data_IF_720925189248
#
_entry.id   IF_720925189248
#
_cell.length_a   1.000
_cell.length_b   1.000
_cell.length_c   1.000
_cell.angle_alpha   90.00
_cell.angle_beta   90.00
_cell.angle_gamma   90.00
#
_symmetry.space_group_name_H-M   'P 1'
#
loop_
_entity.id
_entity.type
_entity.pdbx_description
1 polymer ?
#
# COMPACT_ATOMS: atom_id res chain seq x y z
N UNK A 1 -74.34 24.97 -15.97
CA UNK A 1 -73.88 24.89 -17.58
C UNK A 1 -72.84 26.10 -17.63
N UNK A 2 -71.06 26.01 -17.28
CA UNK A 2 -69.99 26.76 -17.28
C UNK A 2 -69.29 26.53 -19.01
N UNK A 3 -69.41 27.84 -19.81
CA UNK A 3 -68.57 28.33 -20.51
C UNK A 3 -67.62 29.33 -19.92
N UNK A 4 -66.50 29.38 -20.24
CA UNK A 4 -65.04 30.18 -19.98
C UNK A 4 -64.20 29.76 -20.68
N UNK A 5 -63.45 29.45 -21.69
CA UNK A 5 -62.33 29.33 -22.09
C UNK A 5 -61.06 29.74 -20.93
N UNK A 6 -59.95 29.56 -20.21
CA UNK A 6 -58.69 30.43 -20.38
C UNK A 6 -57.54 29.77 -21.07
N UNK A 7 -57.46 30.14 -22.08
CA UNK A 7 -56.13 29.89 -23.28
C UNK A 7 -55.10 30.91 -22.40
N UNK A 8 -54.31 30.17 -21.88
CA UNK A 8 -53.15 30.62 -21.77
C UNK A 8 -52.59 29.99 -22.73
N UNK A 9 -51.28 30.42 -23.23
CA UNK A 9 -50.26 29.57 -24.11
C UNK A 9 -49.19 29.03 -23.48
N UNK A 10 -49.71 27.81 -23.04
CA UNK A 10 -47.99 27.52 -22.46
C UNK A 10 -47.09 27.45 -23.41
N UNK A 11 -45.80 28.02 -23.43
CA UNK A 11 -44.91 28.45 -24.02
C UNK A 11 -44.61 27.05 -24.75
N UNK A 12 -44.14 27.20 -25.84
CA UNK A 12 -43.19 26.25 -26.40
C UNK A 12 -41.73 26.06 -26.41
N UNK A 13 -41.07 27.09 -25.89
CA UNK A 13 -39.90 27.06 -24.92
C UNK A 13 -39.34 26.53 -23.90
N UNK A 14 -40.82 26.00 -23.11
CA UNK A 14 -39.90 25.30 -22.26
C UNK A 14 -39.48 23.68 -21.92
N UNK A 15 -40.11 23.04 -22.98
CA UNK A 15 -40.09 21.34 -23.49
C UNK A 15 -38.04 21.39 -23.65
N UNK A 16 -38.07 22.11 -24.24
CA UNK A 16 -36.36 22.45 -25.03
C UNK A 16 -35.69 22.71 -24.26
N UNK A 17 -36.09 23.97 -22.96
CA UNK A 17 -35.31 24.12 -21.73
C UNK A 17 -35.36 23.06 -20.65
N UNK A 18 -36.17 22.49 -20.66
CA UNK A 18 -36.29 21.50 -19.55
C UNK A 18 -35.53 20.20 -19.85
N UNK A 19 -35.41 19.74 -21.60
CA UNK A 19 -34.80 18.45 -21.65
C UNK A 19 -33.27 18.88 -21.90
N UNK A 20 -32.78 20.18 -22.21
CA UNK A 20 -31.35 20.62 -22.00
C UNK A 20 -31.16 20.52 -20.67
N UNK A 21 -31.86 21.15 -20.11
CA UNK A 21 -31.32 21.17 -18.52
C UNK A 21 -31.12 19.78 -17.67
N UNK A 22 -32.37 18.81 -18.29
CA UNK A 22 -31.82 17.59 -18.05
C UNK A 22 -30.88 16.62 -18.01
N UNK A 23 -30.48 17.02 -19.35
CA UNK A 23 -28.95 16.61 -19.81
C UNK A 23 -28.11 17.27 -19.26
N UNK A 24 -27.86 18.78 -18.90
CA UNK A 24 -26.90 19.33 -18.15
C UNK A 24 -26.68 18.46 -16.68
N UNK A 25 -27.68 18.44 -16.29
CA UNK A 25 -27.67 18.16 -14.92
C UNK A 25 -26.92 16.69 -14.69
N UNK A 26 -27.58 15.95 -15.63
CA UNK A 26 -26.88 14.40 -15.43
C UNK A 26 -25.47 14.37 -15.85
N UNK A 27 -25.20 15.13 -16.73
CA UNK A 27 -23.64 15.51 -17.25
C UNK A 27 -23.03 15.96 -16.44
N UNK A 28 -23.38 16.97 -15.48
CA UNK A 28 -23.04 17.61 -14.52
C UNK A 28 -22.74 17.41 -13.09
N UNK A 29 -23.93 16.76 -12.38
CA UNK A 29 -24.10 16.55 -11.11
C UNK A 29 -23.06 16.11 -10.60
N UNK A 30 -22.47 14.95 -11.07
CA UNK A 30 -21.43 14.18 -9.81
C UNK A 30 -20.36 15.26 -9.81
N UNK A 31 -20.02 15.48 -10.88
CA UNK A 31 -18.38 16.41 -10.97
C UNK A 31 -18.82 17.88 -10.05
N UNK A 32 -20.19 18.50 -10.08
CA UNK A 32 -20.21 19.97 -9.33
C UNK A 32 -20.23 18.83 -7.51
N UNK A 33 -20.91 17.98 -6.93
CA UNK A 33 -20.95 17.40 -5.97
C UNK A 33 -19.50 17.04 -5.52
N UNK A 34 -18.88 16.35 -6.08
CA UNK A 34 -17.57 15.90 -6.06
C UNK A 34 -17.11 17.52 -5.24
N UNK A 35 -17.30 18.32 -6.15
CA UNK A 35 -16.30 19.86 -5.98
C UNK A 35 -16.73 20.03 -4.50
N UNK A 36 -18.30 19.99 -4.35
CA UNK A 36 -18.84 20.16 -2.92
C UNK A 36 -18.26 19.37 -1.76
N UNK A 37 -17.74 18.12 -1.92
CA UNK A 37 -17.15 17.31 -1.04
C UNK A 37 -15.61 17.27 -1.18
N UNK A 38 -15.33 18.00 -1.95
CA UNK A 38 -13.87 18.58 -1.57
C UNK A 38 -13.84 19.75 -0.95
N UNK A 39 -14.50 20.63 -0.55
CA UNK A 39 -14.57 22.26 0.01
C UNK A 39 -15.13 22.18 1.19
N UNK A 40 -16.40 21.51 1.35
CA UNK A 40 -17.22 21.58 2.18
C UNK A 40 -17.16 20.32 2.74
N UNK A 41 -18.48 20.00 4.16
CA UNK A 41 -18.77 19.03 4.99
C UNK A 41 -19.56 18.11 3.31
N UNK A 42 -19.09 16.80 3.13
CA UNK A 42 -19.78 16.04 2.30
C UNK A 42 -21.11 15.89 2.66
N UNK A 43 -21.73 15.78 3.72
CA UNK A 43 -23.20 15.50 4.33
C UNK A 43 -24.13 16.94 3.47
N UNK A 44 -23.31 18.36 3.31
CA UNK A 44 -24.12 19.45 2.77
C UNK A 44 -24.23 19.84 0.93
N UNK A 45 -23.19 18.31 0.59
CA UNK A 45 -22.78 18.53 -0.79
C UNK A 45 -23.94 18.73 -2.03
N UNK A 46 -24.88 17.51 -1.59
CA UNK A 46 -25.65 17.53 -2.63
C UNK A 46 -26.99 18.08 -2.56
N UNK A 47 -27.10 18.97 -1.29
CA UNK A 47 -27.78 19.90 -1.83
C UNK A 47 -27.79 21.46 -1.99
N UNK A 48 -26.36 21.59 -1.87
CA UNK A 48 -25.55 22.33 -2.45
C UNK A 48 -25.74 22.45 -4.17
N UNK A 49 -25.53 20.97 -4.40
CA UNK A 49 -25.46 20.71 -6.00
C UNK A 49 -26.89 20.99 -6.51
N UNK A 50 -28.10 20.74 -6.02
CA UNK A 50 -29.29 21.46 -6.36
C UNK A 50 -29.88 22.48 -6.22
N UNK A 51 -28.80 23.05 -5.47
CA UNK A 51 -29.08 24.92 -5.38
C UNK A 51 -28.00 25.66 -6.36
N UNK A 52 -27.15 24.73 -6.75
CA UNK A 52 -26.52 25.54 -7.86
C UNK A 52 -27.19 24.98 -9.37
N UNK A 53 -27.57 23.89 -9.25
CA UNK A 53 -28.37 23.80 -11.02
C UNK A 53 -30.12 24.51 -10.80
N UNK A 54 -30.32 24.82 -9.91
CA UNK A 54 -31.65 25.36 -9.48
C UNK A 54 -30.94 27.07 -9.77
N UNK A 55 -30.31 27.41 -9.35
CA UNK A 55 -29.79 28.62 -9.69
C UNK A 55 -29.30 28.82 -11.21
N UNK A 56 -28.56 27.77 -11.90
CA UNK A 56 -27.98 27.74 -13.10
C UNK A 56 -29.71 28.03 -14.48
N UNK A 57 -30.25 27.45 -13.86
CA UNK A 57 -31.78 27.04 -14.70
C UNK A 57 -32.25 28.97 -14.35
N UNK A 58 -32.65 29.25 -13.68
CA UNK A 58 -33.03 29.96 -13.47
C UNK A 58 -32.36 31.41 -14.05
N UNK A 59 -30.97 31.53 -14.17
CA UNK A 59 -29.88 32.18 -14.84
C UNK A 59 -29.25 32.07 -16.52
N UNK A 60 -29.80 31.22 -16.59
CA UNK A 60 -29.25 30.53 -18.35
C UNK A 60 -29.54 31.26 -19.19
N UNK A 61 -30.39 32.01 -19.24
CA UNK A 61 -31.10 33.33 -19.97
C UNK A 61 -29.53 34.40 -20.13
N UNK A 62 -28.72 34.54 -19.06
CA UNK A 62 -27.69 35.47 -19.22
C UNK A 62 -26.39 34.80 -19.30
N UNK A 63 -26.44 33.08 -19.84
CA UNK A 63 -25.14 32.75 -20.35
C UNK A 63 -24.64 32.91 -21.73
N UNK A 64 -23.86 33.78 -22.03
CA UNK A 64 -23.45 34.52 -23.56
C UNK A 64 -22.15 33.63 -24.43
N UNK A 65 -22.52 32.39 -24.10
CA UNK A 65 -21.44 31.43 -24.88
C UNK A 65 -20.39 31.76 -24.61
N UNK A 66 -19.90 32.57 -23.97
CA UNK A 66 -17.98 33.02 -23.92
C UNK A 66 -17.38 32.13 -23.14
N UNK A 67 -17.84 30.82 -22.48
CA UNK A 67 -17.62 29.70 -21.77
C UNK A 67 -17.79 28.83 -22.41
N UNK A 68 -17.59 27.20 -22.29
CA UNK A 68 -18.57 25.82 -22.26
C UNK A 68 -19.41 26.14 -20.78
N UNK A 69 -20.65 25.64 -20.86
CA UNK A 69 -21.54 25.62 -20.27
C UNK A 69 -21.55 25.34 -18.85
N UNK A 70 -20.39 24.21 -18.81
CA UNK A 70 -19.86 23.70 -17.70
C UNK A 70 -19.09 24.51 -16.69
N UNK A 71 -18.25 25.56 -17.30
CA UNK A 71 -17.26 26.75 -16.86
C UNK A 71 -18.38 27.61 -16.27
N UNK A 72 -19.44 28.34 -16.36
CA UNK A 72 -20.47 28.95 -16.44
C UNK A 72 -21.16 28.31 -15.12
N UNK A 73 -21.53 26.82 -15.56
CA UNK A 73 -22.03 26.43 -13.94
C UNK A 73 -21.10 26.49 -13.23
N UNK A 74 -19.94 26.00 -12.93
CA UNK A 74 -19.22 25.46 -12.08
C UNK A 74 -18.53 27.26 -11.49
N UNK A 75 -18.94 28.63 -12.02
CA UNK A 75 -18.92 29.65 -11.30
C UNK A 75 -19.99 29.84 -10.55
N UNK A 76 -20.92 29.26 -10.91
CA UNK A 76 -21.99 29.98 -9.91
C UNK A 76 -21.79 28.82 -8.90
N UNK A 77 -20.85 27.23 -9.00
CA UNK A 77 -20.42 26.67 -7.55
C UNK A 77 -19.67 26.84 -6.67
N UNK A 78 -18.81 27.81 -7.32
CA UNK A 78 -17.34 28.56 -6.59
C UNK A 78 -18.12 29.53 -5.79
N UNK A 79 -19.07 30.51 -6.67
CA UNK A 79 -19.77 31.41 -5.75
C UNK A 79 -20.69 30.82 -4.65
N UNK A 80 -21.33 29.70 -4.72
CA UNK A 80 -21.81 29.12 -3.80
C UNK A 80 -20.88 28.35 -1.97
N UNK A 81 -19.72 28.50 -2.79
CA UNK A 81 -18.68 27.98 -1.79
C UNK A 81 -18.37 28.84 -0.81
N UNK A 82 -17.87 30.06 -1.80
CA UNK A 82 -17.45 31.69 -1.58
C UNK A 82 -19.11 32.08 0.29
N UNK A 83 -19.80 31.98 -0.70
CA UNK A 83 -20.95 32.04 0.38
C UNK A 83 -21.04 31.39 1.70
N UNK A 84 -21.27 29.99 1.31
CA UNK A 84 -21.14 28.95 2.49
C UNK A 84 -20.22 29.80 3.35
N UNK A 85 -18.28 29.89 3.88
CA UNK A 85 -17.89 30.06 4.02
C UNK A 85 -17.81 31.57 4.57
N UNK A 86 -18.53 32.60 4.06
CA UNK A 86 -19.03 33.36 5.23
C UNK A 86 -20.15 33.24 5.82
N UNK A 87 -21.01 32.04 5.64
CA UNK A 87 -21.76 31.67 6.49
C UNK A 87 -21.39 31.35 7.60
N UNK A 88 -20.89 30.03 7.30
CA UNK A 88 -19.91 29.45 9.03
C UNK A 88 -19.50 30.27 9.72
N UNK A 89 -18.66 31.47 9.15
CA UNK A 89 -17.79 32.32 9.68
C UNK A 89 -18.62 33.01 10.74
N UNK A 90 -19.66 33.73 10.08
CA UNK A 90 -20.41 34.27 10.80
C UNK A 90 -21.59 33.80 11.88
N UNK A 91 -21.20 32.10 11.82
CA UNK A 91 -21.94 31.57 12.65
C UNK A 91 -21.24 31.03 14.04
N UNK A 92 -19.88 31.48 13.67
CA UNK A 92 -18.93 30.84 14.76
C UNK A 92 -18.25 32.23 16.00
N UNK A 93 -18.77 33.37 15.59
CA UNK A 93 -19.08 34.32 17.02
C UNK A 93 -18.44 33.88 18.56
N UNK A 94 -17.54 33.05 19.08
CA UNK A 94 -17.10 32.90 20.22
C UNK A 94 -15.74 32.33 20.54
N UNK A 95 -15.17 33.14 21.46
CA UNK A 95 -14.02 33.92 21.47
C UNK A 95 -12.74 32.76 21.85
N UNK A 96 -12.05 32.31 20.48
CA UNK A 96 -10.64 31.60 20.40
C UNK A 96 -9.96 32.03 19.55
N UNK A 97 -9.12 32.26 19.07
CA UNK A 97 -7.87 33.15 18.02
C UNK A 97 -8.38 32.35 16.42
N UNK A 98 -8.09 33.27 15.83
CA UNK A 98 -8.07 32.96 14.35
C UNK A 98 -7.32 33.88 13.68
N UNK A 99 -6.35 33.81 13.35
CA UNK A 99 -5.37 34.14 12.44
C UNK A 99 -5.98 33.31 11.71
N UNK A 100 -6.32 33.26 9.80
CA UNK A 100 -5.93 32.16 8.98
C UNK A 100 -7.93 31.62 8.54
N UNK A 101 -8.92 32.43 8.25
CA UNK A 101 -9.72 32.06 7.62
C UNK A 101 -10.15 32.50 6.32
N UNK A 102 -9.17 33.49 5.71
CA UNK A 102 -8.59 33.86 4.25
C UNK A 102 -8.14 32.27 3.68
N UNK A 103 -8.84 32.26 2.52
CA UNK A 103 -8.06 31.14 2.14
C UNK A 103 -8.09 30.16 1.85
N UNK A 104 -8.56 28.78 1.09
CA UNK A 104 -8.13 27.66 0.64
C UNK A 104 -7.76 26.63 1.24
N UNK A 105 -8.45 25.14 1.39
CA UNK A 105 -7.69 23.70 1.75
C UNK A 105 -8.87 23.29 1.21
N UNK A 106 -8.70 22.17 0.92
CA UNK A 106 -9.53 20.59 0.71
C UNK A 106 -9.61 20.63 2.21
N UNK A 107 -11.45 19.63 2.21
CA UNK A 107 -11.80 19.01 3.47
C UNK A 107 -11.35 17.68 3.65
N UNK A 108 -10.58 17.75 4.43
CA UNK A 108 -9.87 16.52 5.08
C UNK A 108 -10.89 15.24 5.50
N UNK A 109 -12.06 15.63 5.65
CA UNK A 109 -12.82 14.56 5.97
C UNK A 109 -13.07 13.58 4.88
N UNK A 110 -12.87 14.44 3.42
CA UNK A 110 -13.16 13.13 2.27
C UNK A 110 -11.76 12.30 1.84
N UNK A 111 -10.86 12.18 2.62
CA UNK A 111 -9.72 11.33 2.15
C UNK A 111 -9.92 10.24 3.25
N UNK A 112 -10.98 9.94 4.70
CA UNK A 112 -10.81 9.41 5.53
C UNK A 112 -11.24 8.06 5.03
N UNK A 113 -12.28 7.84 4.06
CA UNK A 113 -13.13 7.08 2.90
C UNK A 113 -12.46 6.23 2.02
N UNK A 114 -11.00 6.29 1.72
CA UNK A 114 -10.38 5.18 0.38
C UNK A 114 -9.49 4.17 1.88
N UNK A 115 -9.41 2.96 1.64
CA UNK A 115 -8.91 2.29 2.59
C UNK A 115 -7.38 1.71 2.35
N UNK A 116 -6.62 2.86 2.24
CA UNK A 116 -5.58 3.05 2.02
C UNK A 116 -4.73 4.60 2.53
N UNK A 117 -4.37 4.66 3.61
CA UNK A 117 -4.05 6.07 4.25
C UNK A 117 -2.53 6.15 3.97
N UNK A 118 -2.55 6.82 2.50
CA UNK A 118 -1.65 7.78 2.14
C UNK A 118 -2.90 9.21 2.61
N UNK A 119 -1.56 9.79 3.58
CA UNK A 119 -2.68 11.25 3.70
C UNK A 119 -2.34 11.78 2.71
N UNK A 120 -2.78 12.22 1.42
CA UNK A 120 -2.80 12.90 0.02
C UNK A 120 -3.39 14.61 0.39
N UNK A 121 -4.52 14.50 1.98
CA UNK A 121 -4.59 15.40 2.51
C UNK A 121 -3.24 16.21 2.99
N UNK A 122 -2.92 15.63 3.99
CA UNK A 122 -2.03 16.11 4.48
C UNK A 122 -0.75 17.22 3.54
N UNK A 123 -0.35 16.24 2.49
CA UNK A 123 0.58 16.41 1.36
C UNK A 123 0.21 17.54 0.24
N UNK A 124 -1.34 17.38 0.16
CA UNK A 124 -1.76 18.79 -0.56
C UNK A 124 -1.79 19.98 0.05
N UNK A 125 -1.81 19.93 1.34
CA UNK A 125 -2.00 21.26 2.40
C UNK A 125 -0.60 22.01 2.06
N UNK A 126 0.41 21.55 1.81
CA UNK A 126 1.79 21.67 1.49
C UNK A 126 2.04 22.56 0.45
N UNK A 127 1.19 22.21 -1.02
CA UNK A 127 1.31 22.97 -1.81
C UNK A 127 0.50 24.08 -1.68
N UNK A 128 1.29 25.50 -2.81
CA UNK A 128 -0.05 26.71 -2.61
C UNK A 128 -1.10 26.14 -3.27
N UNK A 129 -2.11 27.38 -2.72
CA UNK A 129 -3.18 27.07 -2.79
C UNK A 129 -3.96 27.07 -3.72
N UNK A 130 -3.58 27.61 -5.36
CA UNK A 130 -3.78 27.57 -6.65
C UNK A 130 -3.05 26.07 -7.17
N UNK A 131 -2.04 25.55 -6.71
CA UNK A 131 -1.48 24.27 -7.01
C UNK A 131 -2.57 22.84 -6.20
N UNK A 132 -3.29 23.46 -5.39
CA UNK A 132 -3.98 22.19 -4.71
C UNK A 132 -5.51 22.39 -5.63
N UNK A 133 -5.64 24.09 -5.47
CA UNK A 133 -7.14 24.01 -6.58
C UNK A 133 -7.16 23.10 -8.30
N UNK A 134 -5.72 23.66 -8.63
CA UNK A 134 -5.94 22.65 -9.98
C UNK A 134 -5.76 21.53 -9.92
N UNK A 135 -5.45 20.80 -8.87
CA UNK A 135 -5.01 19.37 -8.89
C UNK A 135 -6.40 18.59 -8.49
N UNK A 136 -7.28 19.56 -7.39
CA UNK A 136 -8.65 19.24 -6.97
C UNK A 136 -9.70 19.03 -8.52
N UNK A 137 -9.37 20.27 -9.14
CA UNK A 137 -10.28 20.43 -10.79
C UNK A 137 -9.49 18.94 -11.70
N UNK A 138 -8.62 18.62 -11.25
CA UNK A 138 -8.04 17.72 -12.59
C UNK A 138 -8.35 16.48 -12.35
N UNK A 139 -8.32 16.01 -11.16
CA UNK A 139 -8.26 14.67 -10.90
C UNK A 139 -9.41 14.53 -9.99
N UNK A 140 -10.26 15.21 -9.01
CA UNK A 140 -11.44 14.81 -8.55
C UNK A 140 -12.86 15.40 -9.09
N UNK A 141 -12.71 16.19 -9.77
CA UNK A 141 -13.22 17.07 -10.76
C UNK A 141 -13.89 16.97 -11.99
N UNK A 142 -12.04 15.64 -12.60
CA UNK A 142 -12.12 15.52 -14.03
C UNK A 142 -12.33 16.75 -15.32
N UNK A 143 -12.02 17.75 -14.33
CA UNK A 143 -11.88 18.86 -15.31
C UNK A 143 -10.42 18.84 -16.74
N UNK A 144 -11.01 19.46 -17.81
CA UNK A 144 -9.60 19.62 -19.01
C UNK A 144 -8.77 20.65 -18.08
N UNK A 145 -7.59 20.74 -18.88
CA UNK A 145 -6.75 22.32 -18.80
C UNK A 145 -7.34 23.59 -19.69
N UNK A 146 -8.12 23.45 -20.49
CA UNK A 146 -9.04 24.90 -21.20
C UNK A 146 -10.04 25.38 -19.92
N UNK A 147 -10.33 23.79 -19.33
CA UNK A 147 -11.85 24.70 -18.33
C UNK A 147 -11.06 25.12 -17.01
N UNK A 148 -10.19 24.43 -16.66
CA UNK A 148 -9.00 24.92 -15.62
C UNK A 148 -8.36 26.32 -15.92
N UNK A 149 -8.20 26.66 -16.85
CA UNK A 149 -7.78 28.11 -17.20
C UNK A 149 -8.88 28.96 -17.00
N UNK A 150 -9.95 28.72 -17.70
CA UNK A 150 -10.96 29.64 -17.40
C UNK A 150 -11.59 30.01 -16.16
N UNK A 151 -11.80 28.46 -14.69
CA UNK A 151 -11.94 28.71 -13.50
C UNK A 151 -11.26 29.05 -12.94
N UNK A 152 -9.76 29.56 -13.46
CA UNK A 152 -8.34 29.99 -12.41
C UNK A 152 -8.22 31.01 -12.69
N UNK A 153 -8.83 31.82 -14.23
CA UNK A 153 -8.17 32.97 -14.27
C UNK A 153 -6.94 33.57 -14.83
N UNK A 154 -5.93 31.59 -15.60
CA UNK A 154 -5.24 31.61 -15.89
C UNK A 154 -4.54 31.31 -17.96
N UNK A 155 -3.97 31.89 -17.84
CA UNK A 155 -3.51 30.98 -19.44
C UNK A 155 -3.38 29.52 -19.26
N UNK A 156 -3.79 28.65 -20.37
CA UNK A 156 -3.30 27.28 -20.46
C UNK A 156 -1.93 26.91 -20.17
N UNK A 157 -1.27 27.10 -21.19
CA UNK A 157 0.25 26.95 -20.65
C UNK A 157 0.65 27.17 -19.00
N UNK A 158 0.03 28.15 -18.28
CA UNK A 158 0.07 28.60 -17.27
C UNK A 158 -0.18 27.72 -16.06
N UNK A 159 -1.45 26.95 -16.30
CA UNK A 159 -1.68 26.46 -15.64
C UNK A 159 -1.29 24.46 -15.60
N UNK A 160 -0.92 24.35 -17.10
CA UNK A 160 -0.29 23.16 -17.51
C UNK A 160 1.25 23.20 -16.40
N UNK A 161 1.92 23.85 -16.40
CA UNK A 161 3.02 24.27 -16.26
C UNK A 161 3.20 23.97 -14.20
N UNK A 162 2.36 24.95 -13.83
CA UNK A 162 1.69 24.64 -12.68
C UNK A 162 1.21 23.21 -12.13
N UNK A 163 0.67 22.98 -12.54
CA UNK A 163 -0.15 21.15 -12.41
C UNK A 163 1.11 20.27 -12.16
N UNK A 164 2.66 20.61 -13.61
CA UNK A 164 3.14 19.47 -13.76
C UNK A 164 4.17 19.83 -12.19
N UNK A 165 4.57 21.33 -11.93
CA UNK A 165 5.25 21.39 -10.71
C UNK A 165 4.39 21.18 -9.29
N UNK A 166 3.17 21.43 -9.14
CA UNK A 166 2.09 20.86 -8.31
C UNK A 166 2.44 19.59 -7.74
N UNK A 167 1.95 18.63 -9.24
CA UNK A 167 2.72 17.06 -9.59
C UNK A 167 4.02 16.71 -8.82
N UNK A 168 5.43 17.53 -9.44
CA UNK A 168 6.15 17.31 -8.77
C UNK A 168 6.71 17.57 -7.25
N UNK A 169 5.94 18.62 -6.88
CA UNK A 169 6.08 19.05 -5.70
C UNK A 169 5.41 18.04 -4.79
N UNK A 170 4.43 17.79 -5.06
CA UNK A 170 3.40 16.40 -4.27
C UNK A 170 4.37 15.14 -4.60
N UNK A 171 4.83 15.35 -5.67
CA UNK A 171 5.56 14.01 -5.83
C UNK A 171 7.42 13.65 -5.19
N UNK A 172 7.99 14.98 -4.34
CA UNK A 172 8.71 15.26 -3.30
C UNK A 172 8.38 14.92 -2.23
N UNK A 173 7.06 15.63 -2.04
CA UNK A 173 6.18 15.57 -0.62
C UNK A 173 6.03 14.37 0.04
N UNK A 174 5.33 13.36 -0.96
CA UNK A 174 4.70 12.17 -1.15
C UNK A 174 6.56 11.14 -1.55
N UNK A 175 7.74 11.86 -1.94
CA UNK A 175 9.07 10.80 -1.87
C UNK A 175 9.59 11.32 -0.12
N UNK A 176 9.38 11.73 0.16
CA UNK A 176 9.82 12.16 1.73
C UNK A 176 8.98 11.47 2.38
N UNK A 177 7.90 11.03 2.30
CA UNK A 177 6.69 10.17 2.61
C UNK A 177 6.79 8.99 1.74
N UNK A 178 7.71 8.55 0.92
CA UNK A 178 6.87 8.05 -0.51
C UNK A 178 8.60 6.53 -0.67
N UNK A 179 9.80 6.86 0.42
CA UNK A 179 10.52 5.94 0.79
C UNK A 179 9.58 5.17 1.60
N UNK A 180 7.87 5.47 2.44
CA UNK A 180 7.14 4.52 2.72
C UNK A 180 6.27 4.12 1.83
N UNK A 181 6.09 4.48 0.32
CA UNK A 181 5.16 3.85 -0.09
C UNK A 181 4.85 4.13 -2.15
N UNK A 182 4.62 2.86 -2.30
CA UNK A 182 4.87 2.64 -4.18
C UNK A 182 5.86 3.06 -4.62
N UNK A 183 6.77 2.08 -4.63
CA UNK A 183 7.73 1.22 -5.40
C UNK A 183 6.67 -0.44 -5.92
N UNK A 184 6.13 -0.17 -7.11
CA UNK A 184 5.73 -1.79 -7.51
C UNK A 184 6.60 -2.92 -6.98
N UNK A 185 6.28 -3.87 -7.21
CA UNK A 185 7.09 -5.29 -6.67
C UNK A 185 7.96 -5.35 -7.42
N UNK A 186 7.91 -4.96 -9.09
CA UNK A 186 8.95 -4.93 -10.03
C UNK A 186 9.81 -3.90 -10.14
N UNK A 187 9.40 -2.87 -8.79
CA UNK A 187 10.50 -1.68 -9.03
C UNK A 187 11.57 -2.40 -6.94
N UNK A 188 10.65 -2.83 -6.51
CA UNK A 188 11.46 -3.66 -5.30
C UNK A 188 12.12 -4.82 -5.54
N UNK A 189 12.38 -5.55 -6.99
CA UNK A 189 13.11 -6.58 -6.82
C UNK A 189 14.07 -6.47 -8.05
N UNK A 190 15.22 -6.86 -8.04
CA UNK A 190 15.81 -6.59 -9.16
C UNK A 190 16.55 -8.20 -9.15
N UNK A 191 16.57 -9.19 -10.05
CA UNK A 191 17.02 -10.41 -10.22
C UNK A 191 18.41 -10.19 -11.32
N UNK A 192 19.69 -10.71 -10.41
CA UNK A 192 20.89 -10.67 -11.96
C UNK A 192 21.58 -11.99 -11.61
N UNK A 193 21.72 -12.31 -12.53
CA UNK A 193 23.02 -13.89 -12.31
C UNK A 193 24.23 -13.02 -12.53
N UNK A 194 24.88 -14.40 -11.82
CA UNK A 194 26.39 -14.45 -11.45
C UNK A 194 27.35 -15.45 -12.58
N UNK A 195 28.20 -15.00 -13.28
CA UNK A 195 28.91 -15.93 -14.18
C UNK A 195 29.22 -15.53 -15.71
N UNK A 196 30.17 -16.27 -16.22
CA UNK A 196 30.47 -15.64 -17.17
C UNK A 196 29.61 -15.48 -18.89
N UNK A 197 28.56 -16.31 -18.75
CA UNK A 197 27.61 -16.36 -19.77
C UNK A 197 26.88 -15.48 -19.67
N UNK A 198 26.28 -14.20 -19.98
CA UNK A 198 25.62 -13.33 -19.96
C UNK A 198 24.31 -13.86 -21.09
N UNK A 199 24.75 -14.72 -21.66
CA UNK A 199 23.40 -15.32 -22.35
C UNK A 199 21.97 -15.68 -22.19
N UNK A 200 21.12 -14.99 -21.87
CA UNK A 200 20.08 -15.20 -21.50
C UNK A 200 19.46 -15.45 -22.52
N UNK A 201 19.35 -17.65 -22.03
CA UNK A 201 18.58 -18.54 -23.18
C UNK A 201 17.33 -18.60 -22.42
N UNK A 202 16.20 -19.11 -22.73
CA UNK A 202 14.85 -18.89 -22.97
C UNK A 202 14.42 -20.18 -21.18
N UNK A 203 15.60 -21.07 -20.92
CA UNK A 203 15.18 -21.40 -19.51
C UNK A 203 15.83 -20.20 -18.47
N UNK A 204 16.60 -19.20 -18.34
CA UNK A 204 17.05 -18.12 -17.68
C UNK A 204 16.03 -17.21 -17.51
N UNK A 205 15.50 -17.25 -18.54
CA UNK A 205 14.22 -16.16 -18.75
C UNK A 205 13.18 -16.56 -17.78
N UNK A 206 12.69 -17.83 -18.06
CA UNK A 206 11.77 -18.94 -17.09
C UNK A 206 12.03 -19.01 -15.88
N UNK A 207 13.27 -18.62 -15.39
CA UNK A 207 13.85 -18.69 -13.91
C UNK A 207 13.46 -17.32 -13.59
N UNK A 208 13.94 -16.67 -14.43
CA UNK A 208 13.47 -15.29 -13.68
C UNK A 208 12.22 -14.58 -13.89
N UNK A 209 11.54 -15.17 -13.94
CA UNK A 209 9.76 -15.14 -14.51
C UNK A 209 9.44 -16.05 -13.08
N UNK A 210 9.24 -17.19 -13.31
CA UNK A 210 9.24 -18.39 -12.04
C UNK A 210 9.30 -18.04 -10.47
N UNK A 211 10.84 -16.89 -10.41
CA UNK A 211 10.92 -15.93 -9.43
C UNK A 211 10.42 -14.87 -9.30
N UNK A 212 9.98 -14.30 -10.02
CA UNK A 212 9.52 -13.17 -10.26
C UNK A 212 7.84 -13.25 -9.65
N UNK A 213 7.50 -14.12 -9.85
CA UNK A 213 5.67 -14.52 -9.76
C UNK A 213 5.61 -15.47 -8.49
N UNK A 214 6.78 -16.22 -8.05
CA UNK A 214 6.75 -16.47 -6.89
C UNK A 214 6.65 -15.34 -5.69
N UNK A 215 7.75 -14.34 -5.89
CA UNK A 215 8.04 -13.20 -5.03
C UNK A 215 6.79 -12.39 -4.95
N UNK A 216 6.23 -12.07 -6.27
CA UNK A 216 5.04 -11.07 -6.40
C UNK A 216 4.00 -11.41 -5.49
N UNK A 217 3.61 -12.66 -5.45
CA UNK A 217 2.52 -13.13 -4.69
C UNK A 217 3.17 -12.85 -2.89
N UNK A 218 3.87 -13.73 -2.97
CA UNK A 218 4.42 -13.29 -1.42
C UNK A 218 5.09 -12.16 -0.87
N UNK A 219 5.51 -10.81 -1.83
CA UNK A 219 6.04 -9.77 -1.25
C UNK A 219 4.51 -8.94 -0.67
N UNK A 220 3.79 -8.41 -1.20
CA UNK A 220 2.69 -8.58 -1.12
C UNK A 220 1.63 -9.00 0.09
N UNK A 221 1.63 -9.75 0.13
CA UNK A 221 1.22 -10.91 1.67
C UNK A 221 1.98 -10.80 2.63
N UNK A 222 3.68 -10.90 2.77
CA UNK A 222 4.19 -10.72 3.85
C UNK A 222 4.84 -9.27 4.33
N UNK A 223 4.28 -8.38 3.54
CA UNK A 223 4.57 -7.30 3.85
C UNK A 223 3.28 -6.76 4.67
N UNK A 224 2.15 -7.02 4.06
CA UNK A 224 0.79 -6.56 4.73
C UNK A 224 0.81 -7.03 5.90
N UNK A 225 0.95 -8.73 6.18
CA UNK A 225 0.72 -9.68 7.34
C UNK A 225 1.82 -8.95 8.54
N UNK A 226 3.12 -8.35 7.80
CA UNK A 226 3.72 -8.31 8.82
C UNK A 226 3.76 -6.60 9.48
N UNK A 227 3.15 -5.58 8.74
CA UNK A 227 2.77 -4.25 8.94
C UNK A 227 4.05 -3.67 8.70
N UNK A 228 4.98 -4.28 7.36
CA UNK A 228 6.37 -3.43 7.02
C UNK A 228 6.63 -4.04 6.02
N UNK A 229 7.01 -2.47 5.18
CA UNK A 229 7.21 -2.41 3.70
C UNK A 229 8.76 -1.94 3.62
N UNK A 230 9.13 -2.85 2.57
CA UNK A 230 10.77 -3.16 2.83
C UNK A 230 11.18 -1.68 2.47
N UNK A 231 12.13 -1.29 3.44
CA UNK A 231 12.35 -0.06 3.13
C UNK A 231 13.39 0.32 1.96
N UNK A 232 13.77 -0.69 1.41
CA UNK A 232 14.72 -0.92 0.55
C UNK A 232 14.60 -2.10 -0.63
N UNK A 233 15.11 -1.37 -1.76
CA UNK A 233 14.73 -2.52 -3.41
C UNK A 233 15.95 -3.65 -2.99
N UNK A 234 15.00 -4.67 -2.86
CA UNK A 234 15.71 -5.69 -2.65
C UNK A 234 16.64 -6.64 -3.88
N UNK A 235 17.86 -6.92 -3.93
CA UNK A 235 18.60 -7.56 -5.17
C UNK A 235 18.75 -9.64 -4.92
N UNK A 236 18.32 -10.32 -6.23
CA UNK A 236 18.32 -11.43 -5.93
C UNK A 236 19.62 -11.78 -6.99
N UNK A 237 20.32 -12.29 -6.44
CA UNK A 237 21.99 -12.66 -6.95
C UNK A 237 21.66 -14.23 -6.92
N UNK A 238 21.64 -14.90 -7.98
CA UNK A 238 21.79 -16.18 -9.18
C UNK A 238 22.77 -16.53 -9.26
N UNK A 239 23.49 -17.60 -8.45
CA UNK A 239 24.76 -18.10 -8.37
C UNK A 239 24.76 -19.37 -9.54
N UNK A 240 25.13 -19.59 -10.66
CA UNK A 240 25.26 -20.82 -11.73
C UNK A 240 25.12 -21.95 -10.78
N UNK A 241 26.27 -22.63 -9.79
CA UNK A 241 26.21 -23.78 -9.29
C UNK A 241 26.09 -23.45 -7.59
N UNK A 242 26.08 -24.62 -7.02
CA UNK A 242 26.32 -24.55 -5.58
C UNK A 242 27.72 -24.36 -5.33
N UNK A 243 28.30 -24.83 -5.88
CA UNK A 243 30.16 -24.51 -5.12
C UNK A 243 30.63 -23.23 -5.51
N UNK A 244 30.09 -22.25 -6.64
CA UNK A 244 30.28 -21.48 -6.98
C UNK A 244 29.79 -20.35 -5.93
N UNK A 245 28.30 -20.65 -5.46
CA UNK A 245 27.70 -20.08 -4.48
C UNK A 245 28.28 -20.43 -2.59
N UNK A 246 28.91 -21.16 -2.56
CA UNK A 246 29.80 -21.33 -1.47
C UNK A 246 30.96 -20.45 -1.56
N UNK A 247 31.17 -20.73 -2.32
CA UNK A 247 32.57 -19.88 -2.80
C UNK A 247 32.58 -18.22 -2.55
N UNK A 248 31.49 -18.07 -3.30
CA UNK A 248 31.09 -16.26 -3.59
C UNK A 248 30.31 -16.16 -2.05
N UNK A 249 29.95 -16.75 -1.12
CA UNK A 249 29.38 -16.13 0.12
C UNK A 249 30.81 -16.22 1.53
N UNK A 250 32.23 -16.80 0.67
CA UNK A 250 32.77 -17.33 1.93
C UNK A 250 32.91 -18.42 2.52
N UNK A 251 31.65 -19.41 2.45
CA UNK A 251 31.50 -20.92 3.06
C UNK A 251 31.73 -21.93 1.83
N UNK A 252 33.11 -22.37 2.01
CA UNK A 252 33.72 -23.06 0.54
C UNK A 252 33.00 -24.64 1.15
N UNK A 253 32.98 -25.32 2.68
CA UNK A 253 32.58 -26.27 3.11
C UNK A 253 31.65 -26.83 3.69
N UNK A 254 30.59 -25.26 3.52
CA UNK A 254 28.70 -25.29 3.87
C UNK A 254 28.14 -26.13 3.40
N UNK A 255 27.57 -26.59 4.66
CA UNK A 255 26.48 -28.30 3.89
C UNK A 255 25.78 -28.41 2.79
N UNK A 256 25.51 -29.06 1.42
CA UNK A 256 24.36 -28.99 0.36
C UNK A 256 23.34 -28.59 0.54
N UNK A 257 22.74 -28.55 1.67
CA UNK A 257 21.55 -27.66 2.58
C UNK A 257 21.14 -26.02 2.45
N UNK A 258 22.62 -26.06 2.15
CA UNK A 258 22.90 -24.21 2.43
C UNK A 258 23.18 -23.86 0.88
N UNK A 259 21.50 -23.50 0.65
CA UNK A 259 21.58 -22.94 -0.88
C UNK A 259 21.29 -21.02 -0.84
N UNK A 260 20.83 -20.60 -0.09
CA UNK A 260 20.89 -19.06 -0.16
C UNK A 260 21.35 -18.30 1.36
N UNK A 261 21.37 -17.31 1.26
CA UNK A 261 21.44 -16.47 2.47
C UNK A 261 21.41 -14.82 2.28
N UNK A 262 21.55 -14.07 2.64
CA UNK A 262 21.15 -12.56 2.16
C UNK A 262 22.23 -11.93 3.14
N UNK A 263 22.71 -10.83 2.69
CA UNK A 263 23.56 -9.67 2.88
C UNK A 263 23.38 -8.18 2.68
N UNK A 264 22.53 -7.10 3.61
CA UNK A 264 22.09 -6.15 3.31
C UNK A 264 20.60 -6.70 2.63
N UNK A 265 20.83 -5.85 1.13
CA UNK A 265 19.76 -5.94 0.37
C UNK A 265 19.52 -7.20 -0.38
N UNK A 266 20.97 -8.25 -0.68
CA UNK A 266 20.96 -8.76 -1.67
C UNK A 266 20.32 -10.25 -1.14
N UNK A 267 19.46 -10.76 -1.45
CA UNK A 267 18.99 -12.70 -1.52
C UNK A 267 20.28 -12.68 -2.36
N UNK A 268 20.57 -14.00 -1.79
CA UNK A 268 22.14 -14.71 -2.59
C UNK A 268 21.63 -15.90 -2.77
N UNK A 269 21.38 -16.63 -3.74
CA UNK A 269 20.69 -17.92 -4.54
C UNK A 269 20.88 -18.78 -5.19
N UNK A 270 21.58 -20.31 -5.29
CA UNK A 270 22.12 -21.27 -6.53
C UNK A 270 20.55 -20.93 -7.16
N UNK A 271 21.13 -21.25 -8.67
CA UNK A 271 20.53 -21.34 -9.68
C UNK A 271 19.19 -21.96 -9.64
N UNK A 272 17.87 -22.44 -9.72
CA UNK A 272 16.93 -23.35 -9.82
C UNK A 272 17.38 -24.81 -10.80
N UNK A 273 18.53 -24.00 -11.75
CA UNK A 273 18.61 -24.98 -12.85
C UNK A 273 19.85 -25.79 -12.41
N UNK A 274 20.16 -25.45 -11.51
CA UNK A 274 21.37 -26.31 -10.69
C UNK A 274 21.24 -26.79 -9.91
N UNK A 275 20.50 -26.66 -8.79
CA UNK A 275 20.14 -26.64 -7.30
C UNK A 275 21.03 -27.40 -6.10
N UNK A 276 21.76 -28.27 -6.65
CA UNK A 276 22.78 -29.15 -5.76
C UNK A 276 21.72 -30.37 -5.69
N UNK A 277 22.19 -31.41 -4.61
CA UNK A 277 21.99 -32.92 -4.52
C UNK A 277 20.76 -32.87 -3.02
N UNK A 278 20.61 -31.69 -2.37
CA UNK A 278 19.29 -31.65 -1.28
C UNK A 278 18.55 -30.76 -2.06
N UNK A 279 18.41 -30.13 -3.07
CA UNK A 279 16.99 -29.21 -3.76
C UNK A 279 16.48 -29.31 -4.72
N UNK A 280 15.24 -29.36 -5.08
CA UNK A 280 14.82 -29.52 -6.47
C UNK A 280 14.45 -27.71 -6.96
N UNK A 281 13.80 -27.61 -7.80
CA UNK A 281 13.81 -26.31 -8.99
C UNK A 281 12.57 -25.40 -7.97
N UNK A 282 11.54 -26.29 -7.62
CA UNK A 282 10.60 -25.70 -6.47
C UNK A 282 10.72 -25.19 -4.85
N UNK A 283 11.98 -26.13 -4.16
CA UNK A 283 12.39 -26.16 -3.27
C UNK A 283 13.43 -24.58 -3.37
N UNK A 284 13.89 -24.11 -4.52
CA UNK A 284 14.56 -22.80 -4.54
C UNK A 284 13.74 -21.67 -4.54
N UNK A 285 12.52 -21.80 -5.80
CA UNK A 285 11.85 -20.71 -5.48
C UNK A 285 11.06 -20.53 -4.10
N UNK A 286 10.76 -21.26 -3.66
CA UNK A 286 10.05 -21.50 -2.21
C UNK A 286 11.30 -21.06 -1.28
N UNK A 287 12.29 -20.90 -1.46
CA UNK A 287 13.56 -20.97 -0.15
C UNK A 287 13.90 -19.60 -0.59
N UNK A 288 13.41 -18.75 -1.91
CA UNK A 288 13.61 -17.28 -2.27
C UNK A 288 12.69 -16.89 -1.19
N UNK A 289 11.55 -17.50 -1.00
CA UNK A 289 10.06 -16.74 -0.26
C UNK A 289 10.51 -16.78 0.92
N UNK A 290 11.36 -17.61 1.54
CA UNK A 290 11.59 -17.46 2.94
C UNK A 290 12.75 -17.10 2.93
N UNK A 291 14.20 -16.75 2.02
CA UNK A 291 15.10 -15.37 2.71
C UNK A 291 13.82 -13.95 2.62
N UNK A 292 13.64 -14.32 1.63
CA UNK A 292 12.95 -12.37 1.77
C UNK A 292 11.98 -12.17 2.66
N UNK A 293 11.23 -13.55 3.48
CA UNK A 293 10.42 -13.43 4.55
C UNK A 293 11.80 -13.10 5.99
N UNK A 294 12.75 -13.41 6.15
CA UNK A 294 13.59 -13.47 7.09
C UNK A 294 14.12 -12.22 6.40
N UNK A 295 14.40 -11.63 5.41
CA UNK A 295 15.35 -10.09 5.14
C UNK A 295 14.70 -9.11 6.02
N UNK A 296 12.62 -9.45 5.46
CA UNK A 296 12.08 -8.36 6.43
C UNK A 296 11.60 -8.27 7.60
N UNK A 297 11.60 -9.91 8.27
CA UNK A 297 11.80 -9.48 9.41
C UNK A 297 13.40 -8.84 9.97
N UNK A 298 14.54 -9.20 9.60
CA UNK A 298 15.64 -8.44 9.48
C UNK A 298 15.36 -6.69 9.63
N UNK A 299 14.39 -6.41 8.82
CA UNK A 299 14.12 -4.71 8.29
C UNK A 299 13.66 -4.24 9.06
N UNK A 300 12.35 -5.35 9.61
CA UNK A 300 11.98 -4.27 10.75
C UNK A 300 12.59 -4.99 12.12
N UNK A 301 13.49 -5.21 12.21
CA UNK A 301 14.16 -5.66 13.59
C UNK A 301 15.45 -6.37 13.24
N UNK A 302 17.03 -5.85 13.07
CA UNK A 302 18.21 -6.59 12.98
C UNK A 302 18.39 -7.40 14.23
N UNK A 303 17.88 -7.41 15.12
CA UNK A 303 18.15 -7.90 16.62
C UNK A 303 16.95 -8.69 16.49
N UNK A 304 16.21 -9.66 15.91
CA UNK A 304 15.26 -10.34 16.16
C UNK A 304 16.06 -11.68 16.25
N UNK A 305 15.87 -12.33 16.78
CA UNK A 305 16.14 -14.20 17.09
C UNK A 305 16.08 -14.35 15.85
N UNK A 306 17.08 -15.68 15.78
CA UNK A 306 17.55 -16.44 14.38
C UNK A 306 16.44 -17.24 14.03
N UNK A 307 16.00 -17.61 15.37
CA UNK A 307 14.79 -18.56 15.53
C UNK A 307 13.37 -18.19 14.98
N UNK A 308 13.09 -16.82 15.36
CA UNK A 308 12.07 -15.71 14.95
C UNK A 308 12.01 -15.76 13.43
N UNK A 309 13.35 -15.40 13.01
CA UNK A 309 13.82 -14.94 11.38
C UNK A 309 13.61 -16.02 10.36
N UNK A 310 14.10 -17.22 11.23
CA UNK A 310 14.20 -18.89 9.88
C UNK A 310 12.56 -19.47 10.20
N UNK A 311 11.96 -19.15 11.73
CA UNK A 311 10.51 -19.59 11.90
C UNK A 311 9.56 -18.56 10.58
N UNK A 312 10.17 -17.94 10.49
CA UNK A 312 8.25 -16.90 9.98
C UNK A 312 9.09 -17.26 8.25
N UNK A 313 10.48 -17.19 8.18
CA UNK A 313 11.16 -17.72 6.65
C UNK A 313 10.22 -19.15 6.53
N UNK A 314 10.45 -20.31 7.33
CA UNK A 314 10.04 -21.54 6.59
C UNK A 314 7.98 -20.92 6.48
N UNK A 315 7.47 -20.53 7.36
CA UNK A 315 6.32 -20.50 7.46
C UNK A 315 5.33 -19.76 6.46
N UNK A 316 6.16 -18.75 5.97
CA UNK A 316 5.59 -17.60 4.76
C UNK A 316 5.96 -18.51 3.37
N UNK A 317 6.76 -19.04 3.28
CA UNK A 317 7.52 -19.71 1.72
C UNK A 317 6.17 -21.15 1.92
N UNK A 318 5.64 -21.91 2.93
CA UNK A 318 5.17 -22.73 3.33
C UNK A 318 6.02 -23.83 2.89
N UNK A 319 7.57 -24.13 3.66
CA UNK A 319 8.66 -24.60 2.91
C UNK A 319 8.56 -26.08 3.00
N UNK A 320 8.09 -26.40 3.83
CA UNK A 320 7.71 -27.78 4.72
C UNK A 320 6.14 -28.27 5.19
N UNK A 321 5.82 -29.38 4.57
CA UNK A 321 4.73 -30.02 4.46
C UNK A 321 4.45 -30.42 6.31
N UNK A 322 2.72 -30.55 7.24
CA UNK A 322 2.78 -30.76 7.91
C UNK A 322 3.19 -31.87 8.45
N UNK A 323 3.24 -32.72 7.25
CA UNK A 323 3.39 -34.73 7.61
C UNK A 323 5.46 -34.37 7.44
N UNK A 324 5.92 -33.59 6.83
CA UNK A 324 7.34 -33.72 7.11
C UNK A 324 7.42 -33.14 8.65
N UNK A 325 7.22 -32.41 9.01
CA UNK A 325 7.54 -31.69 10.02
C UNK A 325 7.02 -32.69 10.83
N UNK A 326 6.31 -33.47 11.60
CA UNK A 326 5.70 -34.24 12.13
C UNK A 326 6.58 -35.20 11.87
N UNK A 327 6.97 -36.27 11.12
CA UNK A 327 7.69 -36.98 10.88
C UNK A 327 9.04 -37.04 11.31
N UNK A 328 9.93 -36.08 10.79
CA UNK A 328 11.13 -35.48 11.46
C UNK A 328 11.57 -35.01 12.37
N UNK A 329 10.55 -34.62 13.43
CA UNK A 329 10.64 -34.22 14.97
C UNK A 329 10.05 -34.97 15.78
N UNK A 330 9.73 -36.15 15.81
CA UNK A 330 8.96 -37.10 16.13
C UNK A 330 9.86 -38.11 17.49
N UNK A 331 10.61 -38.55 17.10
CA UNK A 331 12.11 -38.83 17.63
C UNK A 331 12.43 -37.75 18.92
N UNK A 332 12.92 -36.61 18.44
CA UNK A 332 13.17 -35.75 19.08
C UNK A 332 12.19 -35.11 20.16
N UNK A 333 10.52 -35.30 19.92
CA UNK A 333 9.82 -35.09 20.94
C UNK A 333 9.69 -36.32 21.74
N UNK A 334 9.66 -37.25 21.46
CA UNK A 334 9.76 -38.58 22.28
C UNK A 334 10.78 -38.82 23.16
N UNK A 335 11.98 -38.30 22.73
CA UNK A 335 13.09 -38.30 23.30
C UNK A 335 13.65 -36.67 23.96
N UNK A 336 12.35 -36.00 24.69
CA UNK A 336 12.02 -35.03 25.01
C UNK A 336 13.67 -34.09 24.73
N UNK A 337 14.38 -34.14 23.61
CA UNK A 337 15.22 -33.29 23.34
C UNK A 337 15.48 -32.08 22.33
N UNK A 338 14.22 -31.52 22.75
CA UNK A 338 13.37 -29.95 21.88
C UNK A 338 14.75 -29.19 22.14
N UNK A 339 15.05 -28.57 21.37
CA UNK A 339 16.12 -27.03 21.34
C UNK A 339 15.33 -26.06 22.42
N UNK A 340 16.11 -25.61 23.09
CA UNK A 340 15.86 -24.06 23.64
C UNK A 340 15.60 -22.89 22.66
N UNK A 341 15.07 -21.73 23.21
CA UNK A 341 15.61 -20.55 22.62
C UNK A 341 17.27 -20.07 22.13
N UNK A 342 17.83 -20.27 23.28
CA UNK A 342 19.05 -19.83 23.05
C UNK A 342 19.68 -21.24 22.24
N UNK A 343 19.23 -22.00 22.30
CA UNK A 343 20.37 -23.33 21.09
C UNK A 343 19.70 -22.80 19.96
N UNK A 344 18.38 -23.10 19.65
CA UNK A 344 17.64 -22.06 18.21
C UNK A 344 18.46 -20.81 17.85
N UNK A 345 19.04 -19.92 18.56
CA UNK A 345 19.63 -18.81 18.51
C UNK A 345 21.13 -18.95 17.99
N UNK A 346 21.57 -19.91 18.19
CA UNK A 346 23.18 -20.32 18.16
C UNK A 346 23.19 -19.85 16.61
N UNK A 347 24.48 -19.37 16.14
CA UNK A 347 25.02 -19.22 14.56
C UNK A 347 25.99 -20.39 13.99
N UNK A 348 25.71 -21.84 14.39
CA UNK A 348 26.39 -22.91 13.96
C UNK A 348 25.36 -23.79 12.61
N UNK A 349 26.12 -24.57 12.28
CA UNK A 349 25.49 -25.53 11.30
C UNK A 349 24.54 -26.69 12.18
N UNK A 350 24.81 -26.56 13.16
CA UNK A 350 24.25 -27.76 14.02
C UNK A 350 22.66 -27.46 13.82
N UNK A 351 21.67 -26.14 13.33
CA UNK A 351 20.84 -26.23 13.44
C UNK A 351 19.67 -27.36 12.93
N UNK A 352 20.32 -27.56 11.52
CA UNK A 352 19.82 -28.37 10.46
C UNK A 352 19.85 -29.51 11.72
N UNK A 353 20.87 -30.06 12.21
CA UNK A 353 21.12 -31.49 13.42
C UNK A 353 19.91 -31.29 14.28
N UNK A 354 19.41 -30.73 14.87
CA UNK A 354 18.67 -30.24 15.92
C UNK A 354 17.53 -30.10 15.45
N UNK A 355 17.07 -30.01 13.96
CA UNK A 355 15.56 -29.87 13.40
C UNK A 355 15.00 -28.57 14.10
N UNK A 356 16.26 -27.29 14.03
CA UNK A 356 16.07 -25.79 14.31
C UNK A 356 15.14 -25.48 13.12
N UNK A 357 15.16 -26.41 12.39
CA UNK A 357 14.21 -25.19 10.77
C UNK A 357 12.74 -25.47 11.34
N UNK A 358 12.41 -26.76 11.34
CA UNK A 358 11.22 -26.96 11.89
C UNK A 358 10.42 -27.11 13.31
N UNK A 359 11.50 -26.76 14.27
CA UNK A 359 11.00 -26.09 15.46
C UNK A 359 10.73 -24.70 16.23
N UNK A 360 11.49 -24.18 14.70
CA UNK A 360 11.29 -22.62 14.43
C UNK A 360 9.59 -22.26 14.21
N UNK A 361 9.38 -23.19 12.91
CA UNK A 361 8.62 -23.38 12.01
C UNK A 361 7.02 -23.14 12.99
N UNK A 362 7.24 -24.86 14.06
CA UNK A 362 6.44 -24.94 15.05
C UNK A 362 6.09 -23.70 16.07
N UNK A 363 6.91 -22.96 16.34
CA UNK A 363 7.04 -22.02 17.35
C UNK A 363 6.10 -20.65 16.84
N UNK A 364 6.61 -20.56 15.67
CA UNK A 364 5.96 -19.64 14.91
C UNK A 364 4.22 -19.65 14.52
N UNK A 365 4.41 -20.98 13.90
CA UNK A 365 2.82 -21.30 13.92
C UNK A 365 2.35 -21.27 15.28
N UNK A 366 2.09 -22.24 16.33
CA UNK A 366 2.26 -22.03 17.92
C UNK A 366 1.36 -20.54 18.23
N UNK A 367 2.54 -19.44 17.86
CA UNK A 367 2.37 -18.09 18.24
C UNK A 367 1.01 -17.81 17.66
N UNK A 368 1.17 -17.62 16.20
CA UNK A 368 -0.16 -17.31 15.13
C UNK A 368 -1.40 -18.14 15.48
N UNK A 369 -1.75 -19.71 15.55
CA UNK A 369 -2.58 -19.82 16.49
C UNK A 369 -2.96 -19.57 17.61
N UNK A 370 -2.67 -19.51 18.51
CA UNK A 370 -2.65 -19.46 20.13
C UNK A 370 -2.74 -17.53 20.10
N UNK A 371 -1.97 -17.02 19.80
CA UNK A 371 -1.92 -15.70 20.23
C UNK A 371 -2.36 -15.09 18.96
N UNK A 372 -2.49 -15.28 17.79
CA UNK A 372 -2.84 -14.25 16.41
C UNK A 372 -1.49 -13.78 15.91
N UNK A 373 -1.55 -13.46 14.87
CA UNK A 373 -0.86 -12.39 13.82
C UNK A 373 -0.23 -10.97 14.70
N UNK A 374 -0.78 -10.60 15.46
CA UNK A 374 -0.52 -9.21 15.92
C UNK A 374 0.02 -9.19 17.14
N UNK A 375 0.38 -10.58 18.00
CA UNK A 375 0.95 -10.81 19.00
C UNK A 375 2.26 -11.38 18.64
N UNK A 376 2.79 -11.71 17.21
CA UNK A 376 3.92 -12.41 16.66
C UNK A 376 4.52 -10.92 15.77
N UNK A 377 3.70 -10.01 15.26
CA UNK A 377 4.10 -8.72 14.92
C UNK A 377 4.69 -7.89 16.11
N UNK A 378 4.14 -8.04 17.37
CA UNK A 378 4.73 -7.39 18.75
C UNK A 378 6.48 -8.34 19.02
N UNK A 379 6.02 -9.41 18.86
CA UNK A 379 7.35 -10.58 18.89
C UNK A 379 8.44 -9.78 18.17
N UNK A 380 8.65 -9.66 17.09
CA UNK A 380 9.26 -9.39 15.96
C UNK A 380 9.81 -8.27 16.41
N UNK A 381 8.79 -7.33 17.09
CA UNK A 381 9.92 -5.83 17.23
C UNK A 381 10.35 -5.66 18.59
N UNK A 382 9.89 -6.40 19.45
CA UNK A 382 10.31 -6.28 20.83
C UNK A 382 10.58 -8.33 21.68
N UNK A 383 11.77 -9.02 21.16
CA UNK A 383 11.40 -10.58 20.80
C UNK A 383 12.33 -11.19 22.65
N UNK A 384 12.23 -9.55 23.76
CA UNK A 384 12.34 -9.83 25.10
C UNK A 384 11.10 -10.14 25.85
N UNK A 385 10.13 -9.27 25.10
CA UNK A 385 8.76 -9.11 26.06
C UNK A 385 7.86 -9.97 26.30
N UNK A 386 8.20 -10.98 26.67
CA UNK A 386 7.12 -12.11 26.90
C UNK A 386 6.22 -11.88 27.35
N UNK A 387 6.11 -10.99 28.70
CA UNK A 387 5.21 -10.35 29.71
C UNK A 387 3.75 -9.72 29.13
N UNK A 388 4.56 -8.73 28.24
CA UNK A 388 3.88 -7.30 27.63
C UNK A 388 2.59 -8.18 26.63
N UNK A 389 3.43 -9.19 26.01
CA UNK A 389 3.01 -9.60 24.69
C UNK A 389 1.82 -11.24 25.27
N UNK A 390 2.92 -11.79 25.69
CA UNK A 390 1.84 -13.40 26.09
C UNK A 390 1.27 -13.40 27.54
N UNK A 391 1.48 -12.71 28.45
CA UNK A 391 0.78 -12.46 29.72
C UNK A 391 1.95 -13.67 30.24
N UNK A 392 3.22 -14.10 29.87
CA UNK A 392 3.87 -15.06 30.82
C UNK A 392 5.44 -14.75 30.49
N UNK A 393 6.00 -15.50 31.23
CA UNK A 393 7.59 -15.44 31.29
C UNK A 393 7.38 -16.43 29.99
N UNK A 394 9.17 -16.55 29.66
CA UNK A 394 9.72 -16.92 28.29
C UNK A 394 9.57 -18.28 29.09
N UNK A 395 10.09 -18.93 29.84
CA UNK A 395 10.23 -20.45 30.60
C UNK A 395 8.82 -20.85 30.45
N UNK A 396 7.56 -20.18 30.74
CA UNK A 396 6.31 -20.53 30.84
C UNK A 396 5.80 -20.72 29.05
N UNK A 397 6.25 -19.77 28.12
CA UNK A 397 5.56 -19.92 26.74
C UNK A 397 6.57 -21.06 25.87
N UNK A 398 7.56 -21.16 26.18
CA UNK A 398 8.56 -22.60 26.42
C UNK A 398 7.32 -23.99 26.55
N UNK A 399 7.35 -23.91 27.31
CA UNK A 399 6.50 -25.08 28.24
C UNK A 399 5.24 -25.03 27.43
N UNK A 400 4.41 -24.12 27.59
CA UNK A 400 3.01 -24.23 26.44
C UNK A 400 3.43 -25.00 24.96
N UNK A 401 4.57 -24.11 24.43
CA UNK A 401 4.75 -24.89 23.20
C UNK A 401 5.34 -25.84 23.37
N UNK A 402 5.86 -26.63 24.24
CA UNK A 402 6.33 -27.95 24.09
C UNK A 402 4.99 -29.01 24.24
N UNK A 403 3.89 -28.39 25.53
CA UNK A 403 2.69 -28.51 25.26
C UNK A 403 1.85 -29.09 23.92
N UNK A 404 1.89 -27.65 23.23
CA UNK A 404 1.35 -27.88 22.10
C UNK A 404 1.75 -28.63 21.06
N UNK A 405 3.05 -29.10 20.78
CA UNK A 405 3.77 -29.66 19.29
C UNK A 405 3.54 -31.38 20.39
N UNK A 406 3.36 -31.72 21.62
CA UNK A 406 2.67 -32.94 21.61
C UNK A 406 1.62 -33.61 21.83
N UNK A 407 0.66 -32.26 21.80
CA UNK A 407 -0.75 -32.66 21.24
C UNK A 407 -1.02 -32.97 19.69
#
# INVERSE_FOLDING_TARGET
MSGAHDTKPVYPDEQDSITIFENTYEQYRQRISKYFSLKLNPLVADDLTQQVFLKAVENIHNFKGSSNLFTWIFKIAQNTVKNEYRRLSRQKESPYDFTDYESQSISLEFTKHVDIRIDIGSALQKLDEIDQEIIALRFFVDCTLPEISKIVGRRESAVKNRLYRALEKLRKELKEWGDIAIMSIQDLISIVNKGDNQDTNDHTKKVHQDLFDELNNSVEQVSTKYKHHPSQKVVIEIYPDLPTFHQAVGETDAPNWFMGTYEGRTLKIVSPLEPGPEHTYQSILKGTVHLFAMWLISDINPAAPKWIRQGIGGYEAKQMSRDFIKGSTEDSIRNQTIPSFDELNNDTWDFETMKGFQFSYMMVEFVVERYGVDALNKLIRSPQDFEGIFQCSETELYEQWVKYINA
#
